data_IF_836040341939
#
_entry.id   IF_836040341939
#
_cell.length_a   1.000
_cell.length_b   1.000
_cell.length_c   1.000
_cell.angle_alpha   90.00
_cell.angle_beta   90.00
_cell.angle_gamma   90.00
#
_symmetry.space_group_name_H-M   'P 1'
#
loop_
_entity.id
_entity.type
_entity.pdbx_description
1 polymer ?
#
# COMPACT_ATOMS: atom_id res chain seq x y z
N UNK A 1 -25.32 -7.19 -6.98
CA UNK A 1 -25.36 -7.64 -8.37
C UNK A 1 -23.26 -8.07 -8.19
N UNK A 2 -23.10 -8.30 -9.70
CA UNK A 2 -21.96 -8.07 -9.50
C UNK A 2 -21.58 -7.50 -11.19
N UNK A 3 -20.51 -6.49 -11.35
CA UNK A 3 -20.10 -6.03 -12.81
C UNK A 3 -18.16 -5.97 -12.94
N UNK A 4 -18.32 -6.70 -14.31
CA UNK A 4 -16.24 -7.06 -14.20
C UNK A 4 -16.10 -6.28 -15.89
N UNK A 5 -15.31 -5.27 -15.59
CA UNK A 5 -14.67 -4.81 -17.27
C UNK A 5 -12.88 -5.58 -16.99
N UNK A 6 -12.53 -6.01 -18.10
CA UNK A 6 -11.51 -6.08 -18.43
C UNK A 6 -10.88 -5.02 -19.51
N UNK A 7 -9.48 -4.96 -19.27
CA UNK A 7 -8.78 -4.03 -19.92
C UNK A 7 -7.59 -4.72 -20.11
N UNK A 8 -7.79 -4.35 -21.57
CA UNK A 8 -6.38 -5.38 -22.09
C UNK A 8 -5.34 -4.14 -22.94
N UNK A 9 -3.94 -4.29 -22.91
CA UNK A 9 -3.15 -3.44 -23.66
C UNK A 9 -2.05 -3.90 -24.12
N UNK A 10 -0.79 -3.02 -24.29
CA UNK A 10 0.61 -3.07 -24.56
C UNK A 10 1.38 -1.82 -24.32
N UNK A 11 2.24 -1.87 -23.38
CA UNK A 11 3.09 -0.89 -23.04
C UNK A 11 4.56 -1.05 -23.62
N UNK A 12 4.64 0.01 -24.83
CA UNK A 12 6.12 -0.23 -25.29
C UNK A 12 7.09 0.50 -24.69
N UNK A 13 8.34 -0.21 -24.95
CA UNK A 13 9.41 0.47 -23.84
C UNK A 13 9.66 1.62 -24.08
N UNK A 14 9.41 2.54 -25.21
CA UNK A 14 9.70 4.01 -25.31
C UNK A 14 8.48 4.76 -24.14
N UNK A 15 7.28 4.51 -24.08
CA UNK A 15 6.06 4.63 -23.51
C UNK A 15 6.78 4.84 -21.71
N UNK A 16 7.38 4.06 -21.16
CA UNK A 16 7.95 3.92 -19.90
C UNK A 16 8.88 4.64 -19.85
N UNK A 17 10.13 5.20 -20.70
CA UNK A 17 10.94 5.68 -20.61
C UNK A 17 10.34 7.29 -20.27
N UNK A 18 9.16 7.42 -21.06
CA UNK A 18 8.53 9.20 -20.83
C UNK A 18 7.64 8.82 -19.19
N UNK A 19 6.71 8.05 -19.16
CA UNK A 19 6.28 7.89 -17.65
C UNK A 19 6.21 6.46 -17.37
N UNK A 20 6.90 6.03 -16.39
CA UNK A 20 6.80 5.12 -16.02
C UNK A 20 5.20 4.33 -15.30
N UNK A 21 4.04 5.41 -15.37
CA UNK A 21 3.20 5.10 -14.53
C UNK A 21 2.05 4.79 -15.35
N UNK A 22 0.65 4.10 -15.59
CA UNK A 22 -0.18 4.27 -16.43
C UNK A 22 -1.57 3.52 -15.75
N UNK A 23 -1.94 4.57 -16.25
CA UNK A 23 -3.83 4.47 -15.23
C UNK A 23 -4.53 3.90 -16.08
N UNK A 24 -5.64 3.02 -15.62
CA UNK A 24 -6.75 2.49 -16.05
C UNK A 24 -7.97 2.63 -15.62
N UNK A 25 -8.62 3.18 -16.29
CA UNK A 25 -10.13 4.25 -15.92
C UNK A 25 -11.18 2.68 -15.63
N UNK A 26 -11.73 2.96 -13.99
CA UNK A 26 -12.94 1.85 -14.50
C UNK A 26 -14.20 2.75 -13.31
N UNK A 27 -15.53 2.41 -13.70
CA UNK A 27 -16.37 2.87 -13.03
C UNK A 27 -16.87 2.14 -11.43
N UNK A 28 -16.95 3.05 -10.49
CA UNK A 28 -17.40 2.22 -9.24
C UNK A 28 -18.71 3.26 -8.91
N UNK A 29 -19.70 1.97 -8.60
CA UNK A 29 -21.30 2.92 -8.40
C UNK A 29 -21.59 3.04 -6.90
N UNK A 30 -22.69 3.66 -6.54
CA UNK A 30 -23.22 4.43 -5.72
C UNK A 30 -23.07 2.66 -4.35
N UNK A 31 -23.62 2.22 -4.69
CA UNK A 31 -23.59 0.68 -3.49
C UNK A 31 -22.58 -0.31 -3.76
N UNK A 32 -21.47 0.09 -4.37
CA UNK A 32 -20.30 -0.78 -4.54
C UNK A 32 -20.08 -1.49 -2.56
N UNK A 33 -19.66 -2.51 -2.66
CA UNK A 33 -19.15 -3.33 -0.91
C UNK A 33 -18.13 -3.84 -1.35
N UNK A 34 -17.55 -4.21 -2.12
CA UNK A 34 -16.19 -4.89 -3.04
C UNK A 34 -16.10 -4.57 -4.11
N UNK A 35 -14.21 -4.15 -4.39
CA UNK A 35 -13.44 -4.31 -6.05
C UNK A 35 -12.45 -4.79 -5.51
N UNK A 36 -12.81 -6.11 -6.57
CA UNK A 36 -11.28 -7.07 -6.35
C UNK A 36 -10.71 -7.07 -7.78
N UNK A 37 -9.46 -6.57 -8.22
CA UNK A 37 -9.02 -6.30 -9.28
C UNK A 37 -7.49 -7.80 -9.02
N UNK A 38 -7.38 -7.88 -10.10
CA UNK A 38 -6.40 -9.09 -11.00
C UNK A 38 -5.81 -8.73 -11.91
N UNK A 39 -4.67 -8.89 -11.98
CA UNK A 39 -3.86 -9.12 -13.68
C UNK A 39 -2.92 -9.95 -13.56
N UNK A 40 -2.52 -9.50 -14.96
CA UNK A 40 -1.58 -10.32 -15.71
C UNK A 40 -0.33 -9.78 -16.47
N UNK A 41 0.72 -10.66 -17.16
CA UNK A 41 1.08 -9.42 -18.29
C UNK A 41 2.43 -10.85 -18.55
N UNK A 42 3.13 -10.44 -20.25
CA UNK A 42 3.46 -11.45 -20.49
C UNK A 42 5.07 -11.03 -20.12
N UNK A 43 5.46 -12.41 -20.53
CA UNK A 43 6.97 -12.56 -19.87
C UNK A 43 7.35 -11.80 -18.61
N UNK A 44 6.72 -12.33 -17.04
CA UNK A 44 7.13 -11.89 -16.24
C UNK A 44 8.38 -12.55 -15.68
N UNK A 45 9.56 -11.46 -15.18
CA UNK A 45 10.68 -12.20 -14.05
C UNK A 45 9.97 -13.08 -13.49
N UNK A 46 10.84 -14.33 -13.63
CA UNK A 46 10.38 -15.33 -12.96
C UNK A 46 12.08 -16.03 -11.93
N UNK A 47 12.85 -15.70 -11.93
CA UNK A 47 14.89 -15.92 -11.76
C UNK A 47 14.20 -15.11 -10.35
N UNK A 48 15.27 -15.89 -9.50
CA UNK A 48 15.15 -15.68 -7.71
C UNK A 48 15.53 -13.91 -8.26
N UNK A 49 15.16 -13.73 -6.86
CA UNK A 49 15.66 -12.36 -6.73
C UNK A 49 15.40 -11.28 -7.59
N UNK A 50 14.64 -11.71 -8.65
CA UNK A 50 14.41 -10.44 -9.67
C UNK A 50 15.75 -10.46 -10.89
N UNK A 51 16.06 -11.68 -10.73
CA UNK A 51 17.78 -11.73 -11.69
C UNK A 51 17.45 -12.37 -13.06
N UNK A 52 16.99 -12.01 -14.07
CA UNK A 52 16.54 -12.85 -14.90
C UNK A 52 15.83 -12.13 -16.11
N UNK A 53 15.70 -12.50 -17.42
CA UNK A 53 14.96 -11.57 -18.57
C UNK A 53 14.02 -11.78 -18.13
N UNK A 54 12.87 -11.05 -18.93
CA UNK A 54 11.14 -10.70 -18.89
C UNK A 54 10.90 -9.08 -18.24
N UNK A 55 9.30 -9.42 -17.64
CA UNK A 55 8.82 -8.06 -17.40
C UNK A 55 8.78 -7.56 -15.80
N UNK A 56 9.22 -6.76 -15.17
CA UNK A 56 8.34 -6.36 -13.95
C UNK A 56 7.43 -5.10 -13.93
N UNK A 57 6.11 -5.72 -13.74
CA UNK A 57 4.67 -4.72 -13.62
C UNK A 57 4.05 -4.70 -12.51
N UNK A 58 4.38 -3.39 -11.74
CA UNK A 58 3.72 -3.06 -10.19
C UNK A 58 2.10 -2.97 -10.72
N UNK A 59 1.16 -2.91 -9.17
CA UNK A 59 -0.25 -2.86 -9.06
C UNK A 59 -0.09 -2.08 -8.34
N UNK A 60 -1.04 -0.69 -8.22
CA UNK A 60 -1.36 0.09 -7.13
C UNK A 60 -3.18 0.52 -7.64
N UNK A 61 -3.85 1.25 -6.86
CA UNK A 61 -5.05 1.93 -7.10
C UNK A 61 -5.02 3.38 -6.56
N UNK A 62 -5.93 4.43 -7.42
CA UNK A 62 -6.27 5.58 -7.11
C UNK A 62 -7.91 5.40 -6.85
N UNK A 63 -8.59 6.00 -6.03
CA UNK A 63 -10.29 5.81 -6.53
C UNK A 63 -10.44 7.38 -7.07
N UNK A 64 -12.09 7.78 -7.02
CA UNK A 64 -12.51 9.05 -7.70
C UNK A 64 -11.82 10.04 -6.84
N UNK A 65 -11.53 10.47 -5.80
CA UNK A 65 -10.76 11.48 -5.15
C UNK A 65 -9.35 12.49 -6.26
N UNK A 66 -8.94 11.01 -7.30
CA UNK A 66 -7.90 11.67 -7.98
C UNK A 66 -6.74 11.04 -7.94
N UNK A 67 -5.74 11.26 -8.55
CA UNK A 67 -4.25 11.18 -8.42
C UNK A 67 -3.63 11.59 -8.98
N UNK A 68 -3.75 13.03 -8.78
CA UNK A 68 -2.77 13.89 -9.17
C UNK A 68 -1.60 14.53 -7.80
N UNK A 69 -0.65 14.62 -8.77
CA UNK A 69 0.66 14.76 -7.77
C UNK A 69 0.87 16.12 -7.25
N UNK A 70 1.39 16.29 -6.92
CA UNK A 70 2.12 15.81 -5.81
C UNK A 70 1.45 14.87 -4.77
N UNK A 71 0.13 14.96 -4.41
CA UNK A 71 -0.97 14.78 -3.02
C UNK A 71 -2.17 14.27 -3.52
N UNK A 72 -2.16 13.26 -4.36
CA UNK A 72 -3.47 12.50 -4.51
C UNK A 72 -4.35 11.92 -3.32
N UNK A 73 -5.35 12.76 -3.80
CA UNK A 73 -6.40 12.49 -2.18
C UNK A 73 -6.64 11.20 -2.48
N UNK A 74 -6.54 10.35 -3.86
CA UNK A 74 -7.53 9.38 -4.10
C UNK A 74 -6.27 8.05 -3.70
N UNK A 75 -5.38 8.08 -3.73
CA UNK A 75 -4.72 6.92 -2.76
C UNK A 75 -5.31 5.63 -2.10
N UNK A 76 -5.33 4.63 -2.69
CA UNK A 76 -6.15 3.76 -2.22
C UNK A 76 -5.23 2.38 -1.80
N UNK A 77 -3.70 2.06 -2.80
CA UNK A 77 -2.60 1.33 -1.82
C UNK A 77 -2.00 1.06 -3.07
N UNK A 78 -1.01 0.53 -2.67
CA UNK A 78 -0.04 -0.37 -3.59
C UNK A 78 0.79 -1.19 -3.29
N UNK A 79 0.89 -2.49 -3.91
CA UNK A 79 1.78 -4.21 -3.51
C UNK A 79 3.01 -4.31 -4.57
N UNK A 80 3.59 -3.02 -5.49
CA UNK A 80 4.42 -3.49 -6.30
C UNK A 80 4.13 -4.96 -7.57
N UNK A 81 4.95 -5.45 -7.62
CA UNK A 81 4.99 -7.08 -8.11
C UNK A 81 4.57 -8.03 -7.34
N UNK A 82 4.12 -7.54 -6.30
CA UNK A 82 4.29 -9.17 -4.74
C UNK A 82 3.13 -9.53 -5.16
N UNK A 83 2.45 -9.19 -5.67
CA UNK A 83 0.31 -9.51 -5.61
C UNK A 83 0.23 -9.81 -6.78
N UNK A 84 -0.44 -10.45 -7.37
CA UNK A 84 -1.37 -10.64 -8.75
C UNK A 84 -2.41 -10.05 -8.67
N UNK A 85 -3.18 -10.15 -7.59
CA UNK A 85 -4.52 -9.54 -7.36
C UNK A 85 -4.69 -8.54 -5.55
N UNK A 86 -5.37 -8.42 -5.93
CA UNK A 86 -5.84 -7.29 -4.45
C UNK A 86 -7.66 -6.76 -4.32
N UNK A 87 -8.17 -6.84 -3.44
CA UNK A 87 -9.38 -6.23 -2.80
C UNK A 87 -9.28 -5.36 -1.72
N UNK A 88 -10.35 -4.80 -1.98
CA UNK A 88 -11.22 -3.46 -1.40
C UNK A 88 -12.18 -3.83 -0.76
N UNK A 89 -12.90 -3.30 0.55
CA UNK A 89 -14.47 -3.44 1.47
C UNK A 89 -14.29 -2.36 1.92
N UNK A 90 -15.39 -1.94 2.23
CA UNK A 90 -15.29 -0.57 3.46
C UNK A 90 -14.82 -1.19 4.90
N UNK A 91 -15.03 -2.23 4.85
CA UNK A 91 -14.58 -2.88 6.41
C UNK A 91 -12.99 -3.72 6.44
N UNK A 92 -12.53 -4.13 5.32
CA UNK A 92 -11.47 -4.58 4.94
C UNK A 92 -10.72 -5.09 3.76
N UNK A 93 -9.58 -4.71 4.01
CA UNK A 93 -8.60 -4.60 2.45
C UNK A 93 -7.12 -5.41 2.12
N UNK A 94 -6.88 -5.94 1.26
CA UNK A 94 -5.79 -6.63 1.18
C UNK A 94 -4.69 -6.10 1.74
N UNK A 95 -3.15 -6.33 2.31
CA UNK A 95 -2.31 -5.78 3.14
C UNK A 95 -1.15 -4.85 1.69
N UNK A 96 -1.34 -3.61 2.25
CA UNK A 96 -1.48 -2.80 1.53
C UNK A 96 -1.79 -1.80 1.12
N UNK A 97 -3.09 -2.05 1.20
CA UNK A 97 -4.61 -0.79 0.19
C UNK A 97 -5.70 -0.69 1.54
N UNK A 98 -5.98 0.42 1.46
CA UNK A 98 -6.67 1.21 2.45
C UNK A 98 -8.11 0.76 1.95
N UNK A 99 -8.44 0.08 3.39
CA UNK A 99 -9.56 0.04 3.35
C UNK A 99 -10.54 1.30 3.65
N UNK A 100 -12.44 1.05 4.17
CA UNK A 100 -13.02 2.48 3.77
C UNK A 100 -13.77 2.74 2.44
N UNK A 101 -14.67 3.67 2.92
CA UNK A 101 -16.07 4.11 1.95
C UNK A 101 -14.88 3.77 0.70
N UNK A 102 -15.93 3.24 -0.82
CA UNK A 102 -15.70 2.64 -1.78
C UNK A 102 -16.93 3.75 -2.85
N UNK A 103 -15.99 5.28 -2.75
CA UNK A 103 -16.29 6.63 -3.26
C UNK A 103 -17.06 6.17 -4.96
N UNK A 104 -18.22 6.43 -5.14
CA UNK A 104 -18.69 6.92 -6.54
C UNK A 104 -17.88 7.12 -7.70
N UNK A 105 -17.84 6.71 -8.57
CA UNK A 105 -17.08 7.92 -10.01
C UNK A 105 -15.86 6.47 -10.49
N UNK A 106 -15.26 7.67 -11.17
CA UNK A 106 -14.32 6.93 -11.96
C UNK A 106 -12.81 6.71 -11.09
N UNK A 107 -12.52 5.23 -10.76
CA UNK A 107 -11.17 4.84 -10.17
C UNK A 107 -9.97 4.77 -11.24
N UNK A 108 -9.08 4.78 -11.08
CA UNK A 108 -8.13 4.18 -12.01
C UNK A 108 -6.99 3.45 -10.71
N UNK A 109 -6.94 1.82 -11.87
CA UNK A 109 -5.82 1.07 -11.67
C UNK A 109 -4.21 1.35 -11.72
N UNK A 110 -3.54 1.91 -11.16
CA UNK A 110 -2.27 2.00 -11.31
C UNK A 110 -1.21 1.14 -11.81
N UNK A 111 -0.91 0.94 -13.26
CA UNK A 111 0.09 0.29 -13.75
C UNK A 111 1.80 0.59 -13.43
N UNK A 112 2.52 0.31 -12.79
CA UNK A 112 4.12 0.48 -12.82
C UNK A 112 4.89 -0.54 -13.18
N UNK A 113 5.87 0.48 -14.09
CA UNK A 113 7.00 -0.46 -14.75
C UNK A 113 8.29 -0.14 -14.43
N UNK A 114 8.62 -1.14 -13.72
CA UNK A 114 9.72 -1.48 -13.48
C UNK A 114 11.05 -2.05 -14.01
N UNK A 115 10.70 -3.04 -14.96
CA UNK A 115 11.17 -3.69 -15.73
C UNK A 115 10.51 -3.86 -17.23
N UNK A 116 10.85 -3.36 -18.34
CA UNK A 116 10.48 -3.70 -19.56
C UNK A 116 11.78 -4.00 -20.32
N UNK A 117 11.02 -5.65 -21.42
CA UNK A 117 11.44 -6.21 -22.30
C UNK A 117 11.62 -5.40 -23.82
N UNK A 118 12.07 -5.18 -24.92
CA UNK A 118 12.47 -4.28 -25.86
C UNK A 118 10.65 -3.88 -26.57
N UNK A 119 10.63 -5.18 -26.79
CA UNK A 119 9.35 -5.80 -27.07
C UNK A 119 7.67 -5.26 -26.82
N UNK A 120 8.18 -4.72 -25.50
CA UNK A 120 7.13 -4.17 -24.87
C UNK A 120 6.52 -5.25 -23.76
N UNK A 121 5.66 -4.91 -23.16
CA UNK A 121 4.66 -5.73 -22.10
C UNK A 121 3.25 -5.84 -22.42
N UNK A 122 2.30 -6.91 -22.70
CA UNK A 122 1.01 -7.13 -23.13
C UNK A 122 0.35 -7.04 -21.58
N UNK A 123 -0.41 -6.55 -21.12
CA UNK A 123 -1.30 -6.73 -19.92
C UNK A 123 -2.58 -7.03 -20.78
N UNK A 124 -3.53 -7.67 -19.35
CA UNK A 124 -4.97 -8.12 -18.82
C UNK A 124 -4.60 -7.30 -17.26
N UNK A 125 -5.53 -6.58 -17.02
CA UNK A 125 -6.13 -6.29 -16.05
C UNK A 125 -7.43 -6.31 -15.96
N UNK A 126 -8.09 -7.06 -14.93
CA UNK A 126 -10.10 -7.59 -14.60
C UNK A 126 -10.00 -6.60 -13.32
N UNK A 127 -11.32 -5.87 -13.23
CA UNK A 127 -11.76 -5.39 -12.21
C UNK A 127 -12.96 -5.87 -11.87
N UNK A 128 -13.59 -6.37 -10.56
CA UNK A 128 -14.77 -7.13 -10.33
C UNK A 128 -15.24 -6.47 -9.37
N UNK A 129 -16.44 -5.38 -9.55
CA UNK A 129 -17.36 -4.22 -8.30
C UNK A 129 -18.36 -5.47 -8.04
N UNK A 130 -18.56 -5.76 -6.77
CA UNK A 130 -19.87 -6.01 -6.37
C UNK A 130 -20.78 -4.96 -5.64
N UNK A 131 -21.76 -5.03 -5.77
CA UNK A 131 -22.96 -4.19 -5.29
C UNK A 131 -24.43 -4.80 -4.53
N UNK A 132 -25.10 -3.95 -3.60
CA UNK A 132 -25.93 -4.26 -2.71
C UNK A 132 -27.07 -4.25 -3.69
N UNK A 133 -28.07 -5.15 -3.67
CA UNK A 133 -29.37 -4.27 -4.23
C UNK A 133 -29.87 -3.37 -3.82
N UNK A 134 -30.70 -3.01 -4.22
CA UNK A 134 -31.26 -1.43 -3.68
C UNK A 134 -32.18 -2.34 -2.87
N UNK A 135 -31.86 -2.71 -1.82
CA UNK A 135 -32.91 -2.84 -0.21
C UNK A 135 -33.05 -1.10 0.19
N UNK A 136 -33.97 -0.93 0.63
CA UNK A 136 -35.13 -0.24 0.97
C UNK A 136 -34.36 0.10 2.13
N UNK A 137 -33.34 1.51 2.44
CA UNK A 137 -33.25 2.39 3.12
C UNK A 137 -32.97 1.89 4.34
N UNK A 138 -31.69 1.11 4.81
CA UNK A 138 -31.16 0.72 6.53
C UNK A 138 -30.78 2.25 6.43
N UNK A 139 -30.57 2.81 7.90
CA UNK A 139 -30.15 3.67 8.15
C UNK A 139 -28.78 3.32 8.38
N UNK A 140 -28.13 4.31 8.17
CA UNK A 140 -26.36 4.16 7.61
C UNK A 140 -26.50 3.74 9.22
N UNK A 141 -25.50 2.43 9.36
CA UNK A 141 -24.88 2.65 11.02
C UNK A 141 -24.21 3.65 10.62
N UNK A 142 -23.75 4.27 11.97
CA UNK A 142 -22.53 5.07 12.09
C UNK A 142 -21.22 4.88 11.86
N UNK A 143 -20.45 5.07 10.58
CA UNK A 143 -19.30 5.07 10.12
C UNK A 143 -18.20 5.32 11.51
N UNK A 144 -17.77 4.85 12.07
CA UNK A 144 -16.91 4.96 13.11
C UNK A 144 -15.76 5.16 12.41
N UNK A 145 -15.52 6.76 11.95
CA UNK A 145 -14.53 6.94 11.49
C UNK A 145 -13.44 6.91 12.37
N UNK A 146 -12.38 6.25 12.03
CA UNK A 146 -11.53 6.08 13.16
C UNK A 146 -11.00 7.43 13.17
N UNK A 147 -11.48 7.79 14.93
CA UNK A 147 -10.85 9.30 15.20
C UNK A 147 -9.73 9.18 14.95
N UNK A 148 -8.97 10.64 14.01
CA UNK A 148 -7.45 10.81 14.22
C UNK A 148 -7.30 10.55 15.67
N UNK A 149 -6.10 10.36 15.67
CA UNK A 149 -5.84 9.95 17.04
C UNK A 149 -5.24 11.34 17.14
N UNK A 150 -5.83 11.81 18.49
CA UNK A 150 -5.21 13.54 18.82
C UNK A 150 -3.52 13.01 19.41
N UNK A 151 -3.07 14.04 18.88
CA UNK A 151 -1.20 13.70 19.09
C UNK A 151 -0.93 12.98 20.73
N UNK A 152 -0.49 11.92 20.80
CA UNK A 152 -1.12 10.70 21.78
C UNK A 152 0.23 11.68 22.75
N UNK A 153 -0.37 12.12 23.84
CA UNK A 153 0.23 12.62 24.69
C UNK A 153 0.86 11.34 26.11
N UNK A 154 0.01 9.94 25.60
CA UNK A 154 0.89 8.84 26.31
C UNK A 154 2.41 8.87 25.63
N UNK A 155 3.10 8.78 24.88
CA UNK A 155 4.43 8.73 24.60
C UNK A 155 5.55 9.53 25.86
N UNK A 156 5.01 10.24 26.41
CA UNK A 156 6.19 10.74 27.95
C UNK A 156 5.89 9.38 28.95
N UNK A 157 5.36 8.52 28.84
CA UNK A 157 5.24 7.70 30.44
C UNK A 157 6.12 6.36 30.02
N UNK A 158 5.25 5.97 28.60
CA UNK A 158 6.11 4.74 28.52
C UNK A 158 8.23 5.07 28.44
N UNK A 159 8.30 6.32 27.91
CA UNK A 159 9.46 6.96 27.97
C UNK A 159 10.72 6.77 29.28
N UNK A 160 9.73 7.21 30.12
CA UNK A 160 9.93 7.53 31.38
C UNK A 160 10.30 6.15 31.95
N UNK A 161 10.53 5.17 32.11
CA UNK A 161 11.16 3.81 32.39
C UNK A 161 12.67 3.97 31.91
N UNK A 162 12.79 4.29 30.64
CA UNK A 162 14.26 4.09 29.92
C UNK A 162 15.34 4.54 31.10
N UNK A 163 15.92 4.27 31.20
CA UNK A 163 16.63 4.62 32.18
C UNK A 163 17.36 6.75 32.15
N UNK A 164 17.46 7.01 33.26
CA UNK A 164 18.30 8.37 33.26
C UNK A 164 19.59 8.10 32.60
N UNK A 165 20.08 7.24 32.45
CA UNK A 165 21.32 7.26 32.20
C UNK A 165 21.63 6.82 30.59
N UNK A 166 22.64 7.77 30.32
CA UNK A 166 23.22 7.19 28.93
C UNK A 166 23.53 6.05 28.29
N UNK A 167 22.90 5.31 27.21
CA UNK A 167 23.13 4.51 27.03
C UNK A 167 22.89 3.97 25.37
N UNK A 168 23.52 3.16 25.06
CA UNK A 168 23.39 2.80 23.04
C UNK A 168 21.89 2.21 23.60
N UNK A 169 21.12 2.24 22.44
CA UNK A 169 19.69 2.10 21.86
C UNK A 169 20.03 0.54 20.91
N UNK A 170 19.69 -0.20 21.09
CA UNK A 170 19.67 -1.29 19.59
C UNK A 170 18.27 -1.45 19.06
N UNK A 171 18.25 -1.23 18.02
CA UNK A 171 16.86 -1.50 17.38
C UNK A 171 17.22 -1.17 15.40
N UNK A 172 16.18 -1.60 15.30
CA UNK A 172 15.80 -1.69 13.73
C UNK A 172 15.25 -0.98 12.89
N UNK A 173 16.13 -0.62 11.62
CA UNK A 173 15.74 0.63 10.78
C UNK A 173 15.48 0.42 9.36
N UNK A 174 14.94 -0.82 9.34
CA UNK A 174 14.45 -1.26 7.81
C UNK A 174 13.80 -2.72 8.14
N UNK A 175 12.49 -2.75 8.26
CA UNK A 175 11.73 -3.76 8.34
C UNK A 175 10.43 -3.79 7.59
N UNK A 176 10.54 -5.05 7.21
CA UNK A 176 9.16 -5.15 6.06
C UNK A 176 7.86 -6.06 6.51
N UNK A 177 6.58 -5.81 6.40
CA UNK A 177 5.85 -7.11 6.64
C UNK A 177 4.56 -7.53 5.29
N UNK A 178 4.12 -8.22 6.06
CA UNK A 178 3.05 -8.67 4.42
C UNK A 178 2.14 -7.47 4.08
N UNK A 179 2.34 -5.98 4.48
CA UNK A 179 2.06 -4.97 3.85
C UNK A 179 2.33 -4.47 2.68
N UNK A 180 4.09 -5.10 1.89
CA UNK A 180 4.53 -5.37 1.09
C UNK A 180 5.10 -6.39 0.60
N UNK A 181 6.37 -6.69 0.47
CA UNK A 181 7.06 -7.77 0.09
C UNK A 181 7.58 -8.80 1.44
N UNK A 182 7.75 -8.95 2.82
CA UNK A 182 7.68 -9.00 3.90
C UNK A 182 6.98 -10.25 4.25
N UNK A 183 7.20 -11.58 4.86
CA UNK A 183 6.69 -12.69 5.24
C UNK A 183 5.60 -12.78 6.28
N UNK A 184 6.07 -11.97 7.13
CA UNK A 184 5.37 -11.71 8.56
C UNK A 184 4.16 -10.41 8.97
N UNK A 185 3.18 -11.15 9.86
CA UNK A 185 2.62 -10.03 10.22
C UNK A 185 3.46 -9.01 11.16
N UNK A 186 2.56 -7.60 10.83
CA UNK A 186 3.07 -6.33 12.25
C UNK A 186 3.02 -7.01 13.57
N UNK A 187 1.88 -7.69 13.75
CA UNK A 187 2.36 -8.21 15.32
C UNK A 187 3.45 -9.36 15.28
N UNK A 188 3.49 -10.05 14.48
CA UNK A 188 4.89 -10.79 14.54
C UNK A 188 6.23 -10.35 14.89
N UNK A 189 6.61 -9.35 13.85
CA UNK A 189 7.69 -8.71 14.08
C UNK A 189 7.84 -7.91 15.08
N UNK A 190 7.09 -7.60 15.63
CA UNK A 190 6.75 -6.53 16.87
C UNK A 190 7.15 -7.27 18.40
N UNK A 191 6.65 -8.64 18.22
CA UNK A 191 6.42 -9.23 19.40
C UNK A 191 8.17 -10.14 19.30
N UNK A 192 8.47 -10.40 18.16
CA UNK A 192 9.86 -11.12 18.21
C UNK A 192 10.91 -9.91 18.04
N UNK A 193 10.93 -8.37 18.29
CA UNK A 193 11.30 -7.07 18.12
C UNK A 193 12.00 -7.32 19.74
N UNK A 194 10.51 -7.21 20.44
CA UNK A 194 10.54 -7.44 21.54
C UNK A 194 11.12 -8.45 22.38
N UNK A 195 11.04 -10.11 21.92
CA UNK A 195 11.81 -10.61 22.45
C UNK A 195 13.10 -10.80 22.14
N UNK A 196 13.68 -10.56 21.01
CA UNK A 196 15.52 -9.92 20.95
C UNK A 196 15.59 -9.18 21.75
N UNK A 197 14.88 -8.45 22.38
CA UNK A 197 14.84 -6.63 23.13
C UNK A 197 15.52 -5.94 22.33
N UNK A 198 14.94 -5.44 21.56
CA UNK A 198 15.42 -3.74 20.65
C UNK A 198 14.46 -3.38 21.65
N UNK A 199 14.75 -2.04 21.47
CA UNK A 199 14.37 -0.77 21.65
C UNK A 199 13.62 0.19 20.87
N UNK A 200 13.96 -0.15 19.50
CA UNK A 200 12.73 0.00 18.74
C UNK A 200 12.60 -0.42 17.85
N UNK A 201 11.69 -0.20 16.43
CA UNK A 201 11.49 -0.88 15.38
C UNK A 201 10.97 -0.05 14.67
N UNK A 202 11.54 0.22 13.04
CA UNK A 202 10.80 0.65 12.33
C UNK A 202 10.37 -0.19 11.41
N UNK A 203 9.23 0.58 10.80
CA UNK A 203 8.25 -0.53 9.52
C UNK A 203 8.40 0.55 8.67
N UNK A 204 8.84 -0.26 7.59
CA UNK A 204 8.69 0.70 6.02
C UNK A 204 8.65 -0.12 5.09
N UNK A 205 7.52 -0.58 4.97
CA UNK A 205 7.23 -1.09 3.58
C UNK A 205 6.72 -0.27 2.81
N UNK A 206 6.93 -0.85 1.45
CA UNK A 206 7.42 -0.14 0.27
C UNK A 206 5.96 0.91 -0.19
N UNK A 207 6.13 2.12 -0.29
CA UNK A 207 5.27 2.53 -1.05
C UNK A 207 3.48 2.96 -0.30
N UNK A 208 3.63 2.09 1.17
CA UNK A 208 2.17 2.08 1.83
C UNK A 208 2.22 2.35 3.15
N UNK A 209 1.16 3.29 3.83
CA UNK A 209 1.15 3.69 5.23
C UNK A 209 0.11 2.65 5.52
N UNK A 210 -0.37 1.40 5.29
CA UNK A 210 -1.74 0.89 5.89
C UNK A 210 -1.28 -0.01 7.04
N UNK A 211 0.43 -0.50 7.36
CA UNK A 211 0.30 -1.09 8.66
C UNK A 211 0.46 -0.28 9.79
N UNK A 212 0.56 0.99 9.75
CA UNK A 212 0.66 2.17 10.48
C UNK A 212 -0.73 2.09 11.96
N UNK A 213 -1.75 1.53 11.48
CA UNK A 213 -3.06 1.62 12.37
C UNK A 213 -2.53 -0.20 12.90
N UNK A 214 -1.86 -1.08 12.98
CA UNK A 214 -1.66 -1.92 13.17
C UNK A 214 -0.53 -1.61 14.82
N UNK A 215 0.62 -0.92 14.08
CA UNK A 215 1.21 -0.28 15.26
C UNK A 215 0.87 0.40 16.10
N UNK A 216 -0.09 1.21 15.40
CA UNK A 216 -0.69 2.47 16.76
C UNK A 216 -1.49 1.28 17.46
N UNK A 217 -2.14 -0.15 17.44
CA UNK A 217 -2.66 -1.17 18.03
C UNK A 217 -1.76 -1.66 19.19
N UNK A 218 -0.36 -1.89 18.83
CA UNK A 218 0.71 -2.52 19.36
C UNK A 218 1.19 -1.21 20.06
N UNK A 219 1.19 -0.13 20.54
CA UNK A 219 1.77 0.74 20.80
C UNK A 219 2.17 0.88 22.23
N UNK A 220 1.36 -0.16 23.09
CA UNK A 220 1.23 -0.42 24.48
C UNK A 220 2.57 -1.32 24.92
N UNK A 221 3.37 -1.96 23.86
CA UNK A 221 4.22 -2.91 24.13
C UNK A 221 5.39 -2.29 24.27
N UNK A 222 6.32 -3.05 24.92
CA UNK A 222 7.89 -2.14 25.53
C UNK A 222 8.91 -2.45 24.66
N UNK A 223 8.83 -1.01 23.52
CA UNK A 223 9.42 -1.17 22.45
C UNK A 223 9.30 0.36 21.86
N UNK A 224 9.44 1.11 21.29
CA UNK A 224 9.81 1.85 20.26
C UNK A 224 9.10 1.71 19.04
N UNK A 225 7.75 1.60 18.88
CA UNK A 225 7.62 1.40 17.08
C UNK A 225 7.53 2.80 16.43
N UNK A 226 8.50 3.24 15.26
CA UNK A 226 8.28 4.26 14.19
C UNK A 226 7.78 3.46 12.96
N UNK A 227 6.70 4.44 12.73
CA UNK A 227 5.79 4.25 11.45
C UNK A 227 7.15 4.44 10.52
N UNK A 228 7.19 4.27 9.41
CA UNK A 228 7.75 4.44 8.36
C UNK A 228 7.57 4.02 6.65
N UNK A 229 8.01 4.62 6.10
CA UNK A 229 7.58 4.04 4.85
C UNK A 229 9.15 4.00 3.90
N UNK A 230 9.38 3.16 2.52
CA UNK A 230 10.80 2.60 1.79
C UNK A 230 10.20 3.00 0.50
N UNK A 231 10.21 4.53 0.76
CA UNK A 231 9.89 5.39 -0.57
C UNK A 231 10.99 4.37 -1.87
N UNK A 232 10.06 4.06 -2.52
CA UNK A 232 10.94 3.35 -3.55
C UNK A 232 10.68 3.98 -4.90
N UNK A 233 11.45 4.26 -5.85
CA UNK A 233 11.47 4.74 -6.91
C UNK A 233 12.10 3.39 -8.10
N UNK A 234 12.06 4.00 -9.21
CA UNK A 234 12.66 2.86 -10.04
C UNK A 234 14.57 3.16 -10.67
N UNK A 235 14.47 4.70 -9.54
CA UNK A 235 15.63 4.99 -9.65
C UNK A 235 17.02 4.83 -8.47
N UNK A 236 16.07 4.27 -7.21
CA UNK A 236 16.54 4.16 -5.82
C UNK A 236 15.46 3.76 -4.71
N UNK A 237 15.77 3.78 -3.53
CA UNK A 237 14.85 3.43 -1.88
C UNK A 237 15.20 4.17 -1.17
N UNK A 238 14.24 4.67 -0.90
CA UNK A 238 14.84 5.68 0.65
C UNK A 238 14.18 5.52 2.22
N UNK A 239 13.75 5.34 2.73
CA UNK A 239 13.83 4.97 4.01
C UNK A 239 13.26 6.57 4.79
N UNK A 240 12.00 6.71 5.08
CA UNK A 240 11.52 8.06 5.75
C UNK A 240 10.61 7.54 6.92
N UNK A 241 11.08 8.07 7.67
CA UNK A 241 10.82 7.36 9.25
C UNK A 241 10.36 8.79 10.43
N UNK A 242 9.26 8.22 11.53
CA UNK A 242 8.26 8.89 11.85
C UNK A 242 6.59 9.80 10.83
N UNK A 243 6.60 8.80 9.76
CA UNK A 243 5.32 9.42 8.98
C UNK A 243 4.22 9.46 9.46
N UNK A 244 2.86 9.94 9.66
CA UNK A 244 1.50 9.64 9.44
C UNK A 244 0.17 9.93 8.44
N UNK A 245 1.18 10.03 7.24
CA UNK A 245 0.45 10.06 5.93
C UNK A 245 1.67 9.34 4.88
N UNK A 246 0.73 8.81 4.02
CA UNK A 246 2.13 8.06 3.09
C UNK A 246 2.12 8.98 2.01
N UNK A 247 3.68 8.83 1.43
CA UNK A 247 4.59 9.36 0.77
C UNK A 247 4.63 9.37 -0.67
N UNK A 248 3.65 10.39 -1.55
CA UNK A 248 3.68 9.75 -2.99
C UNK A 248 5.04 9.79 -3.03
N UNK A 249 5.09 8.45 -4.37
CA UNK A 249 7.22 7.98 -4.61
C UNK A 249 6.95 7.97 -6.13
N UNK A 250 5.96 8.56 -6.89
CA UNK A 250 5.99 9.06 -8.19
C UNK A 250 6.46 9.93 -8.96
N UNK A 251 7.95 10.36 -8.48
CA UNK A 251 8.89 11.14 -8.71
C UNK A 251 9.47 11.00 -10.21
N UNK A 252 9.35 11.51 -11.26
CA UNK A 252 10.19 11.72 -12.14
C UNK A 252 11.00 12.31 -12.17
N UNK A 253 12.04 12.50 -13.43
CA UNK A 253 12.88 13.82 -13.92
C UNK A 253 12.08 14.09 -15.08
N UNK A 254 11.82 15.44 -15.12
CA UNK A 254 12.01 16.31 -16.32
C UNK A 254 12.81 16.06 -17.49
#
# INVERSE_FOLDING_TARGET
MSETVRIEGHIAAEQVRLSPYFYLPFNVPHNATRIHVSYRYSSPVTAPFGNGPGNVVDIGIFDSRGYDFPQPAGFRGWSGASRPEFCLTPGDATPGYIRGDLFPGEWNIMLGVDRIDPEGVRYEVTATVEQEEAATSREPEPATRPARPEALVGRAEHNAQLSKRPRWLKGDLHCHTVHSDGLNSVEEIVRNAVGLGLDFLAVTDHNTSTHFEELERLSDLPIVLIPGEEVTTYWGHANMWGLREWIDFRCADE
#
